data_IF_999257744194
#
_entry.id   IF_999257744194
#
_cell.length_a   1.000
_cell.length_b   1.000
_cell.length_c   1.000
_cell.angle_alpha   90.00
_cell.angle_beta   90.00
_cell.angle_gamma   90.00
#
_symmetry.space_group_name_H-M   'P 1'
#
loop_
_entity.id
_entity.type
_entity.pdbx_description
1 polymer ?
#
# COMPACT_ATOMS: atom_id res chain seq x y z
N UNK A 1 20.72 1.63 -6.43
CA UNK A 1 19.86 1.51 -5.42
C UNK A 1 19.83 0.12 -4.97
N UNK A 2 20.50 0.46 -2.90
CA UNK A 2 20.89 -0.52 -2.11
C UNK A 2 19.36 -1.27 -2.34
N UNK A 3 20.16 -3.53 -2.20
CA UNK A 3 19.35 -4.19 -2.50
C UNK A 3 19.37 -5.02 -1.43
N UNK A 4 18.51 -5.61 -0.80
CA UNK A 4 18.59 -6.40 0.73
C UNK A 4 17.88 -7.56 0.21
N UNK A 5 18.74 -8.89 0.60
CA UNK A 5 18.06 -10.06 0.09
C UNK A 5 17.75 -10.55 1.54
N UNK A 6 17.05 -10.60 2.43
CA UNK A 6 16.55 -11.15 3.19
C UNK A 6 16.46 -13.23 2.24
N UNK A 7 17.54 -13.92 3.57
CA UNK A 7 17.49 -15.43 3.35
C UNK A 7 16.78 -15.73 4.82
N UNK A 8 16.87 -17.62 4.82
CA UNK A 8 16.04 -18.53 5.61
C UNK A 8 14.92 -17.70 6.46
N UNK A 9 14.06 -16.87 5.72
CA UNK A 9 12.83 -16.91 6.46
C UNK A 9 11.84 -17.49 6.93
N UNK A 10 11.38 -18.05 7.91
CA UNK A 10 10.66 -18.86 8.72
C UNK A 10 9.69 -19.04 7.74
N UNK A 11 9.34 -20.05 7.50
CA UNK A 11 7.43 -20.82 6.04
C UNK A 11 6.29 -19.88 6.77
N UNK A 12 6.11 -19.67 8.05
CA UNK A 12 5.09 -18.72 8.82
C UNK A 12 5.11 -17.80 8.27
N UNK A 13 6.29 -16.93 8.82
CA UNK A 13 6.52 -15.28 8.56
C UNK A 13 6.16 -15.07 6.89
N UNK A 14 6.48 -15.76 6.34
CA UNK A 14 6.58 -16.00 4.58
C UNK A 14 5.37 -15.76 4.19
N UNK A 15 4.82 -16.47 4.62
CA UNK A 15 3.05 -16.80 4.31
C UNK A 15 2.09 -15.69 4.79
N UNK A 16 2.67 -14.79 5.84
CA UNK A 16 2.25 -14.06 7.17
C UNK A 16 2.26 -12.23 6.35
N UNK A 17 3.64 -12.54 5.75
CA UNK A 17 4.10 -11.25 4.52
C UNK A 17 3.20 -11.32 3.51
N UNK A 18 2.91 -12.73 3.14
CA UNK A 18 2.68 -12.56 1.41
C UNK A 18 1.11 -12.15 2.03
N UNK A 19 0.03 -12.69 2.70
CA UNK A 19 -1.15 -12.29 3.08
C UNK A 19 -1.59 -11.03 2.87
N UNK A 20 -0.35 -10.41 3.86
CA UNK A 20 -0.23 -8.79 4.06
C UNK A 20 -0.53 -7.88 2.88
N UNK A 21 0.65 -9.14 2.40
CA UNK A 21 1.05 -7.98 0.63
C UNK A 21 -0.19 -7.65 -0.13
N UNK A 22 -0.66 -8.93 -0.19
CA UNK A 22 -1.92 -9.04 -1.23
C UNK A 22 -3.22 -8.08 -0.04
N UNK A 23 -3.55 -7.87 1.25
CA UNK A 23 -4.54 -7.21 1.24
C UNK A 23 -4.48 -5.74 1.29
N UNK A 24 -3.17 -5.42 1.52
CA UNK A 24 -2.49 -4.16 0.96
C UNK A 24 -2.32 -3.46 -0.69
N UNK A 25 -2.34 -4.56 -1.23
CA UNK A 25 -2.51 -4.44 -2.88
C UNK A 25 -0.91 -3.93 -3.23
N UNK A 26 -0.22 -4.74 -2.35
CA UNK A 26 1.84 -4.41 -2.95
C UNK A 26 1.99 -5.67 -3.03
N UNK A 27 3.32 -5.14 -3.85
CA UNK A 27 4.25 -6.90 -3.92
C UNK A 27 4.49 -6.96 -2.52
N UNK A 28 5.07 -8.12 -2.15
CA UNK A 28 6.08 -8.98 -1.66
C UNK A 28 7.42 -7.77 -1.31
N UNK A 29 7.84 -7.34 -2.19
CA UNK A 29 8.92 -6.24 -1.85
C UNK A 29 8.63 -4.95 -1.67
N UNK A 30 7.76 -4.75 -1.94
CA UNK A 30 6.88 -3.34 -1.38
C UNK A 30 6.91 -3.14 0.42
N UNK A 31 5.95 -4.61 0.69
CA UNK A 31 5.73 -4.44 1.77
C UNK A 31 6.77 -5.04 3.09
N UNK A 32 8.01 -5.68 2.37
CA UNK A 32 9.02 -5.81 2.93
C UNK A 32 9.60 -3.88 3.55
N UNK A 33 9.53 -3.37 2.13
CA UNK A 33 10.42 -2.19 2.38
C UNK A 33 9.60 -1.28 3.60
N UNK A 34 8.06 -1.36 3.12
CA UNK A 34 7.15 -0.31 3.83
C UNK A 34 7.69 -0.55 5.74
N UNK A 35 7.28 -2.28 6.33
CA UNK A 35 7.76 -2.50 6.98
C UNK A 35 8.98 -2.54 7.77
N UNK A 36 9.76 -1.98 7.18
CA UNK A 36 11.25 -1.89 7.27
C UNK A 36 11.30 -0.40 7.38
N UNK A 37 11.22 0.37 6.94
CA UNK A 37 11.27 1.93 6.54
C UNK A 37 10.25 2.22 7.96
N UNK A 38 9.38 1.61 8.05
CA UNK A 38 8.40 1.81 9.84
C UNK A 38 9.10 1.61 10.77
N UNK A 39 9.78 0.56 11.07
CA UNK A 39 10.82 0.15 12.23
C UNK A 39 11.80 0.86 12.59
N UNK A 40 12.69 1.56 11.11
CA UNK A 40 13.54 2.40 11.58
C UNK A 40 13.13 3.78 12.05
N UNK A 41 12.26 4.52 11.33
CA UNK A 41 11.61 5.47 11.57
C UNK A 41 10.72 5.44 12.79
N UNK A 42 10.04 4.61 13.80
CA UNK A 42 9.65 4.55 14.89
C UNK A 42 8.60 4.65 14.32
N UNK A 43 7.27 5.08 13.25
CA UNK A 43 6.03 5.20 12.78
C UNK A 43 5.21 3.93 13.71
N UNK A 44 4.69 4.45 14.80
CA UNK A 44 3.74 3.34 15.50
C UNK A 44 2.83 3.16 14.24
N UNK A 45 2.15 2.48 15.03
CA UNK A 45 0.58 2.00 14.39
C UNK A 45 -0.55 3.06 14.65
N UNK A 46 -0.33 3.91 15.12
CA UNK A 46 -1.00 5.53 14.89
C UNK A 46 -1.22 5.43 14.14
N UNK A 47 -2.97 4.85 13.74
CA UNK A 47 -3.81 5.48 12.74
C UNK A 47 -3.40 7.02 12.68
N UNK A 48 -2.88 7.19 12.10
CA UNK A 48 -2.15 8.80 11.86
C UNK A 48 -3.69 9.16 11.19
N UNK A 49 -4.72 10.14 11.64
CA UNK A 49 -6.11 10.30 11.76
C UNK A 49 -5.89 11.03 10.55
N UNK A 50 -6.57 9.80 9.50
CA UNK A 50 -6.67 10.93 7.88
C UNK A 50 -7.14 11.59 7.98
N UNK A 51 -6.86 12.46 7.42
CA UNK A 51 -7.77 13.75 7.32
C UNK A 51 -9.41 13.66 6.77
N UNK A 52 -10.35 13.95 7.24
CA UNK A 52 -12.02 13.35 6.43
C UNK A 52 -11.54 13.60 5.01
N UNK A 53 -12.72 12.75 4.91
CA UNK A 53 -12.71 12.68 3.13
C UNK A 53 -13.23 13.81 2.88
N UNK A 54 -12.46 14.29 1.82
CA UNK A 54 -12.83 15.70 1.10
C UNK A 54 -14.25 15.47 0.75
N UNK A 55 -15.34 16.62 0.44
CA UNK A 55 -16.75 16.20 0.08
C UNK A 55 -16.78 16.66 -1.07
N UNK A 56 -17.17 16.06 -1.69
CA UNK A 56 -17.41 15.92 -3.32
C UNK A 56 -18.54 16.21 -3.65
N UNK A 57 -18.69 17.24 -4.58
CA UNK A 57 -20.44 17.84 -4.61
C UNK A 57 -21.26 16.84 -5.78
N UNK A 58 -20.23 16.02 -5.93
CA UNK A 58 -20.92 14.70 -6.68
C UNK A 58 -20.73 13.62 -6.44
N UNK A 59 -21.05 12.56 -5.90
CA UNK A 59 -21.14 11.03 -6.37
C UNK A 59 -19.75 10.63 -7.14
N UNK A 60 -18.49 10.84 -6.76
CA UNK A 60 -17.09 10.27 -7.79
C UNK A 60 -17.81 8.67 -8.50
N UNK A 61 -18.73 8.19 -9.30
CA UNK A 61 -19.18 7.42 -9.60
C UNK A 61 -17.97 6.25 -10.81
N UNK A 62 -18.13 5.08 -10.81
CA UNK A 62 -17.03 4.01 -11.78
C UNK A 62 -17.37 4.78 -13.01
N UNK A 63 -18.03 5.48 -13.88
CA UNK A 63 -18.78 5.74 -14.88
C UNK A 63 -17.31 6.87 -15.01
N UNK A 64 -17.53 7.82 -14.03
CA UNK A 64 -17.13 9.06 -14.41
C UNK A 64 -15.38 9.06 -13.98
N UNK A 65 -14.92 7.80 -13.46
CA UNK A 65 -13.49 8.05 -13.07
C UNK A 65 -13.33 6.94 -14.51
N UNK A 66 -13.91 6.26 -15.12
CA UNK A 66 -13.71 5.43 -16.54
C UNK A 66 -13.61 6.51 -17.76
N UNK A 67 -14.54 7.56 -17.73
CA UNK A 67 -14.34 8.45 -18.40
C UNK A 67 -13.11 9.46 -18.49
N UNK A 68 -12.90 9.76 -17.28
CA UNK A 68 -11.79 10.82 -17.19
C UNK A 68 -10.24 10.14 -17.17
N UNK A 69 -10.17 8.61 -17.10
CA UNK A 69 -8.92 7.88 -17.34
C UNK A 69 -8.77 8.03 -19.08
N UNK A 70 -9.70 7.58 -19.63
CA UNK A 70 -9.76 7.77 -20.93
C UNK A 70 -9.67 9.41 -21.55
N UNK A 71 -10.27 10.46 -20.98
CA UNK A 71 -10.01 11.53 -21.82
C UNK A 71 -8.30 12.27 -21.58
N UNK A 72 -7.64 11.64 -20.12
CA UNK A 72 -6.24 11.67 -19.60
C UNK A 72 -5.12 10.79 -20.75
N UNK A 73 -5.90 9.88 -21.25
CA UNK A 73 -5.23 8.57 -22.30
C UNK A 73 -5.26 9.38 -23.63
N UNK A 74 -6.26 10.16 -23.95
CA UNK A 74 -6.35 10.56 -25.92
C UNK A 74 -5.10 11.65 -25.59
#
# INVERSE_FOLDING_TARGET
MPSVLLKDVPKKLHQQLRARAQRNRRSMHQEMLFLLERAVTGAADTAEELPPPMPTPRPLTDAWLKAAVRRGRA
#
